data_IF_690595204030
#
_entry.id   IF_690595204030
#
_cell.length_a   1.000
_cell.length_b   1.000
_cell.length_c   1.000
_cell.angle_alpha   90.00
_cell.angle_beta   90.00
_cell.angle_gamma   90.00
#
_symmetry.space_group_name_H-M   'P 1'
#
loop_
_entity.id
_entity.type
_entity.pdbx_description
1 polymer ?
#
# COMPACT_ATOMS: atom_id res chain seq x y z
N UNK A 1 -38.96 73.02 -10.37
CA UNK A 1 -38.34 72.34 -11.76
C UNK A 1 -36.82 71.30 -11.12
N UNK A 2 -37.37 70.24 -11.39
CA UNK A 2 -36.50 68.78 -11.13
C UNK A 2 -36.67 68.82 -9.43
N UNK A 3 -36.95 67.47 -9.03
CA UNK A 3 -36.98 66.21 -9.56
C UNK A 3 -36.20 65.34 -9.01
N UNK A 4 -36.52 64.20 -8.97
CA UNK A 4 -35.70 62.82 -8.10
C UNK A 4 -35.70 62.96 -6.32
N UNK A 5 -36.12 62.19 -5.49
CA UNK A 5 -36.10 60.97 -6.31
C UNK A 5 -35.79 59.72 -5.47
N UNK A 6 -36.07 59.82 -4.30
CA UNK A 6 -35.47 58.16 -3.87
C UNK A 6 -36.26 57.29 -2.65
N UNK A 7 -36.81 56.24 -3.33
CA UNK A 7 -38.20 55.07 -3.36
C UNK A 7 -37.63 54.79 -1.92
N UNK A 8 -38.55 54.39 -1.00
CA UNK A 8 -38.51 53.33 0.16
C UNK A 8 -37.92 52.00 0.03
N UNK A 9 -37.05 51.50 -0.46
CA UNK A 9 -36.48 50.07 -0.64
C UNK A 9 -37.33 49.58 1.12
N UNK A 10 -38.89 49.21 1.30
CA UNK A 10 -38.79 48.10 2.14
C UNK A 10 -38.65 46.84 1.40
N UNK A 11 -37.51 46.38 2.53
CA UNK A 11 -37.60 44.88 2.21
C UNK A 11 -38.59 44.06 2.41
N UNK A 12 -39.20 43.07 1.20
CA UNK A 12 -39.82 42.61 1.04
C UNK A 12 -39.40 41.09 0.45
N UNK A 13 -39.45 40.09 1.32
CA UNK A 13 -38.62 38.65 1.27
C UNK A 13 -39.71 38.21 -0.18
N UNK A 14 -38.65 38.11 -1.45
CA UNK A 14 -39.00 38.04 -2.88
C UNK A 14 -37.84 36.25 -2.76
N UNK A 15 -37.32 36.32 -1.93
CA UNK A 15 -36.50 34.79 -2.19
C UNK A 15 -36.75 33.89 -1.71
N UNK A 16 -38.25 33.61 -1.45
CA UNK A 16 -38.87 32.58 -0.42
C UNK A 16 -39.96 31.98 -1.42
N UNK A 17 -40.46 32.57 -2.12
CA UNK A 17 -41.61 32.22 -3.16
C UNK A 17 -41.27 31.07 -4.68
N UNK A 18 -39.85 31.15 -4.61
CA UNK A 18 -39.14 30.25 -5.92
C UNK A 18 -39.59 28.73 -5.69
N UNK A 19 -39.65 28.62 -4.35
CA UNK A 19 -39.09 26.88 -3.90
C UNK A 19 -39.82 26.14 -3.87
N UNK A 20 -41.50 26.06 -4.09
CA UNK A 20 -42.15 25.28 -4.30
C UNK A 20 -42.02 23.97 -4.93
N UNK A 21 -41.31 23.72 -6.36
CA UNK A 21 -41.15 22.98 -6.91
C UNK A 21 -39.68 22.30 -7.00
N UNK A 22 -39.61 21.11 -6.79
CA UNK A 22 -37.94 20.39 -6.46
C UNK A 22 -37.27 20.89 -7.87
N UNK A 23 -36.18 20.89 -7.99
CA UNK A 23 -35.57 21.32 -9.36
C UNK A 23 -35.74 20.37 -10.29
N UNK A 24 -35.54 18.80 -10.01
CA UNK A 24 -35.97 17.78 -10.77
C UNK A 24 -36.79 16.88 -10.00
N UNK A 25 -37.78 16.82 -11.58
CA UNK A 25 -38.98 15.90 -11.07
C UNK A 25 -38.57 14.61 -10.40
N UNK A 26 -39.08 13.89 -9.76
CA UNK A 26 -38.82 12.75 -9.73
C UNK A 26 -39.12 11.73 -10.24
N UNK A 27 -38.22 10.60 -10.74
CA UNK A 27 -38.72 10.07 -11.52
C UNK A 27 -39.79 8.99 -11.12
N UNK A 28 -39.69 8.62 -10.44
CA UNK A 28 -41.01 7.70 -9.23
C UNK A 28 -42.11 9.05 -9.11
N UNK A 29 -43.65 8.72 -9.29
CA UNK A 29 -44.61 9.12 -8.56
C UNK A 29 -44.49 9.15 -7.10
N UNK A 30 -45.09 10.15 -6.66
CA UNK A 30 -44.85 10.19 -4.51
C UNK A 30 -45.44 8.77 -4.33
N UNK A 31 -46.11 8.32 -4.67
CA UNK A 31 -46.86 6.97 -4.19
C UNK A 31 -46.50 5.27 -5.26
N UNK A 32 -45.79 5.91 -6.16
CA UNK A 32 -45.23 5.10 -7.28
C UNK A 32 -44.28 4.04 -6.64
N UNK A 33 -43.49 4.26 -5.95
CA UNK A 33 -42.58 3.95 -4.92
C UNK A 33 -42.76 1.72 -4.52
N UNK A 34 -41.91 1.21 -4.32
CA UNK A 34 -42.26 -0.12 -3.53
C UNK A 34 -41.21 -0.59 -3.08
N UNK A 35 -40.95 -1.34 -1.45
CA UNK A 35 -42.29 -1.44 -1.27
C UNK A 35 -42.85 -0.08 -0.64
N UNK A 36 -44.04 -0.58 -0.65
CA UNK A 36 -44.83 0.01 0.20
C UNK A 36 -44.96 0.79 1.63
N UNK A 37 -44.57 1.93 1.79
CA UNK A 37 -44.92 2.68 3.55
C UNK A 37 -46.28 3.13 3.68
N UNK A 38 -46.78 2.79 5.13
CA UNK A 38 -47.95 3.59 5.06
C UNK A 38 -48.07 4.45 6.92
N UNK A 39 -48.80 5.43 6.59
CA UNK A 39 -48.84 6.37 7.52
C UNK A 39 -49.53 5.65 8.22
N UNK A 40 -49.99 6.59 9.49
CA UNK A 40 -50.70 6.74 10.62
C UNK A 40 -52.06 7.24 10.36
N UNK A 41 -52.22 7.60 9.58
CA UNK A 41 -53.94 7.90 9.41
C UNK A 41 -55.00 6.67 9.16
N UNK A 42 -56.07 7.66 9.49
CA UNK A 42 -57.33 6.57 9.85
C UNK A 42 -58.03 7.24 8.63
N UNK A 43 -58.45 6.74 7.68
CA UNK A 43 -58.39 5.22 7.21
C UNK A 43 -56.49 5.11 7.04
N UNK A 44 -55.94 4.33 6.68
CA UNK A 44 -54.55 3.87 6.22
C UNK A 44 -54.50 4.24 4.98
N UNK A 45 -53.65 5.29 4.56
CA UNK A 45 -52.69 5.31 3.36
C UNK A 45 -51.13 5.13 3.45
N UNK A 46 -51.00 4.93 1.99
CA UNK A 46 -49.91 5.18 1.38
C UNK A 46 -48.72 6.09 1.96
N UNK A 47 -47.59 6.39 2.44
CA UNK A 47 -46.99 7.72 2.79
C UNK A 47 -46.10 8.16 1.17
N UNK A 48 -46.14 9.10 0.72
CA UNK A 48 -45.62 10.09 -0.46
C UNK A 48 -44.37 9.86 0.05
N UNK A 49 -43.52 9.43 -0.95
CA UNK A 49 -42.19 9.84 -1.13
C UNK A 49 -41.46 10.59 -1.83
N UNK A 50 -40.42 11.32 -0.80
CA UNK A 50 -40.12 12.57 -1.27
C UNK A 50 -38.25 12.98 -0.96
N UNK A 51 -37.90 13.65 -1.87
CA UNK A 51 -36.27 13.82 -2.22
C UNK A 51 -36.04 15.24 -1.16
N UNK A 52 -35.09 15.00 -0.06
CA UNK A 52 -34.67 16.40 0.81
C UNK A 52 -33.60 16.92 -0.47
N UNK A 53 -33.81 18.05 -0.47
CA UNK A 53 -33.01 19.16 -0.87
C UNK A 53 -32.32 20.51 -0.18
N UNK A 54 -32.31 19.85 1.36
CA UNK A 54 -31.36 20.26 2.21
C UNK A 54 -29.61 20.22 2.25
N UNK A 55 -29.15 21.06 2.41
CA UNK A 55 -27.65 21.03 1.94
C UNK A 55 -26.79 19.94 3.34
N UNK A 56 -27.52 19.40 3.73
CA UNK A 56 -27.49 18.54 5.19
C UNK A 56 -27.71 17.27 4.78
N UNK A 57 -28.84 16.86 4.10
CA UNK A 57 -28.86 15.65 3.29
C UNK A 57 -29.60 15.61 1.69
N UNK A 58 -28.80 16.32 0.75
CA UNK A 58 -28.44 16.39 -0.61
C UNK A 58 -29.23 15.15 -1.32
N UNK A 59 -30.32 14.76 -1.92
CA UNK A 59 -30.83 13.82 -2.85
C UNK A 59 -31.28 12.58 -1.75
N UNK A 60 -31.18 12.65 -0.55
CA UNK A 60 -31.90 11.76 0.12
C UNK A 60 -33.39 11.64 0.24
N UNK A 61 -33.55 10.47 0.11
CA UNK A 61 -35.38 10.51 0.26
C UNK A 61 -35.82 10.14 1.28
N UNK A 62 -36.84 10.41 2.01
CA UNK A 62 -37.61 10.38 2.69
C UNK A 62 -39.09 9.58 2.55
N UNK A 63 -39.87 9.56 3.34
CA UNK A 63 -41.62 9.13 3.19
C UNK A 63 -42.49 10.13 4.26
N UNK A 64 -43.01 10.98 3.75
CA UNK A 64 -43.91 11.30 4.43
C UNK A 64 -45.43 11.38 4.26
N UNK A 65 -46.52 11.31 5.29
CA UNK A 65 -48.02 11.41 4.87
C UNK A 65 -48.14 12.57 3.92
N UNK A 66 -49.02 12.38 3.22
CA UNK A 66 -49.29 13.17 1.66
C UNK A 66 -50.12 14.02 1.98
N UNK A 67 -51.02 14.03 3.32
CA UNK A 67 -51.74 14.95 3.86
C UNK A 67 -51.33 15.61 4.79
N UNK A 68 -50.31 15.41 5.04
CA UNK A 68 -49.34 15.89 6.09
C UNK A 68 -49.53 17.81 6.34
N UNK A 69 -49.73 18.22 5.38
CA UNK A 69 -50.09 19.78 5.11
C UNK A 69 -51.78 20.50 5.40
N UNK A 70 -52.35 19.07 5.10
CA UNK A 70 -53.51 19.18 4.84
C UNK A 70 -54.61 18.64 6.17
N UNK A 71 -54.16 18.54 7.33
CA UNK A 71 -54.84 17.82 8.40
C UNK A 71 -54.47 15.95 8.60
N UNK A 72 -53.54 15.60 7.71
CA UNK A 72 -53.15 14.23 7.89
C UNK A 72 -51.95 14.31 9.31
N UNK A 73 -51.63 13.62 9.49
CA UNK A 73 -50.89 12.43 10.47
C UNK A 73 -49.31 13.27 9.97
N UNK A 74 -48.69 13.02 10.88
CA UNK A 74 -47.13 13.79 11.19
C UNK A 74 -46.47 12.32 10.96
N UNK A 75 -46.54 11.41 10.10
CA UNK A 75 -46.13 10.08 10.07
C UNK A 75 -44.55 10.74 8.99
N UNK A 76 -43.52 10.68 9.31
CA UNK A 76 -42.11 10.93 8.80
C UNK A 76 -41.17 9.56 9.06
N UNK A 77 -40.76 9.16 8.10
CA UNK A 77 -39.29 8.09 7.89
C UNK A 77 -38.22 8.32 7.14
N UNK A 78 -37.14 8.24 7.01
CA UNK A 78 -35.98 8.02 6.24
C UNK A 78 -36.45 7.18 5.36
N UNK A 79 -36.82 6.85 3.56
CA UNK A 79 -36.71 5.79 3.05
C UNK A 79 -35.18 5.35 2.46
N UNK A 80 -34.92 3.73 3.34
CA UNK A 80 -34.27 2.94 2.52
C UNK A 80 -34.64 2.18 1.87
N UNK A 81 -34.64 2.19 0.44
CA UNK A 81 -34.97 1.31 -0.21
C UNK A 81 -34.50 0.04 -0.77
N UNK A 82 -34.58 -0.44 -1.83
CA UNK A 82 -33.90 -1.60 -1.77
C UNK A 82 -32.35 -1.51 -2.36
N UNK A 83 -31.35 -1.52 -1.76
CA UNK A 83 -30.42 -1.58 -2.47
C UNK A 83 -29.93 -2.49 -4.07
N UNK A 84 -29.52 -1.65 -4.75
CA UNK A 84 -29.14 -2.56 -5.81
C UNK A 84 -28.63 -3.69 -5.99
N UNK A 85 -29.34 -4.99 -6.26
CA UNK A 85 -28.41 -6.69 -5.26
C UNK A 85 -26.69 -6.15 -6.13
N UNK A 86 -26.65 -5.62 -7.36
CA UNK A 86 -24.66 -5.43 -7.46
C UNK A 86 -24.06 -4.30 -6.35
N UNK A 87 -24.76 -3.23 -5.95
CA UNK A 87 -24.46 -2.19 -5.32
C UNK A 87 -24.01 -2.98 -3.79
N UNK A 88 -24.77 -3.84 -3.18
CA UNK A 88 -24.93 -5.01 -2.38
C UNK A 88 -23.63 -5.60 -1.95
N UNK A 89 -23.11 -6.60 -3.50
CA UNK A 89 -22.46 -7.40 -3.80
C UNK A 89 -20.73 -6.86 -3.40
N UNK A 90 -20.52 -5.27 -4.44
CA UNK A 90 -19.68 -4.61 -4.99
C UNK A 90 -19.45 -4.55 -3.17
N UNK A 91 -20.22 -3.86 -2.60
CA UNK A 91 -19.64 -3.42 -0.90
C UNK A 91 -19.26 -4.75 -0.41
N UNK A 92 -19.60 -5.63 -0.66
CA UNK A 92 -18.81 -6.90 0.09
C UNK A 92 -17.31 -7.77 -0.28
N UNK A 93 -17.59 -7.27 -1.62
CA UNK A 93 -16.31 -7.31 -2.32
C UNK A 93 -15.28 -6.65 -1.93
N UNK A 94 -15.96 -5.73 -2.28
CA UNK A 94 -14.75 -4.29 -1.75
C UNK A 94 -14.28 -4.36 -0.20
N UNK A 95 -14.96 -4.52 0.37
CA UNK A 95 -14.42 -5.28 1.70
C UNK A 95 -13.49 -6.47 1.91
N UNK A 96 -13.89 -6.97 1.59
CA UNK A 96 -13.08 -8.63 1.36
C UNK A 96 -11.92 -8.16 0.99
N UNK A 97 -11.69 -7.52 -0.11
CA UNK A 97 -10.64 -6.87 -1.27
C UNK A 97 -9.46 -5.98 -0.05
N UNK A 98 -10.22 -5.14 0.45
CA UNK A 98 -9.77 -4.34 1.84
C UNK A 98 -9.00 -4.81 2.87
N UNK A 99 -9.69 -6.18 3.25
CA UNK A 99 -9.43 -7.06 3.94
C UNK A 99 -8.49 -7.73 3.81
N UNK A 100 -8.29 -8.20 3.08
CA UNK A 100 -7.10 -8.96 2.19
C UNK A 100 -6.01 -8.36 2.05
N UNK A 101 -6.22 -7.25 1.63
CA UNK A 101 -4.81 -6.08 1.27
C UNK A 101 -4.27 -5.58 2.57
N UNK A 102 -5.07 -5.57 3.87
CA UNK A 102 -4.47 -5.26 5.26
C UNK A 102 -4.05 -6.61 5.83
N UNK A 103 -4.20 -7.73 5.49
CA UNK A 103 -3.38 -8.82 6.03
C UNK A 103 -1.93 -8.94 5.50
N UNK A 104 -1.97 -8.77 3.91
CA UNK A 104 -1.05 -8.92 2.82
C UNK A 104 -0.23 -8.16 3.40
N UNK A 105 -0.30 -7.11 3.65
CA UNK A 105 0.47 -5.75 4.55
C UNK A 105 1.42 -5.85 5.25
N UNK A 106 0.68 -6.70 6.18
CA UNK A 106 0.55 -6.93 7.65
C UNK A 106 2.05 -8.21 7.69
N UNK A 107 1.73 -8.97 6.81
CA UNK A 107 3.26 -10.07 6.78
C UNK A 107 3.74 -9.39 5.78
N UNK A 108 3.80 -8.64 4.98
CA UNK A 108 4.83 -7.88 4.22
C UNK A 108 6.02 -7.26 5.05
N UNK A 109 5.06 -6.30 5.77
CA UNK A 109 5.96 -5.79 7.06
C UNK A 109 6.74 -6.38 7.86
N UNK A 110 5.85 -7.61 8.05
CA UNK A 110 7.26 -8.68 9.15
C UNK A 110 8.10 -8.83 8.67
N UNK A 111 8.01 -9.61 7.41
CA UNK A 111 9.02 -9.91 6.65
C UNK A 111 10.30 -9.18 6.10
N UNK A 112 9.73 -7.95 5.98
CA UNK A 112 10.44 -6.81 5.47
C UNK A 112 11.16 -7.03 6.68
N UNK A 113 10.81 -6.48 8.16
CA UNK A 113 11.99 -6.58 9.65
C UNK A 113 12.49 -7.75 9.75
N UNK A 114 12.15 -8.80 9.43
CA UNK A 114 12.74 -10.17 9.43
C UNK A 114 14.33 -9.87 8.55
N UNK A 115 14.23 -9.60 7.09
CA UNK A 115 15.31 -9.57 6.13
C UNK A 115 15.80 -8.12 6.59
N UNK A 116 15.17 -7.08 7.46
CA UNK A 116 16.14 -5.92 7.75
C UNK A 116 17.31 -6.59 8.65
N UNK A 117 16.72 -7.59 9.81
CA UNK A 117 17.40 -7.86 10.94
C UNK A 117 18.21 -8.97 10.33
N UNK A 118 18.37 -9.69 8.91
CA UNK A 118 19.28 -10.86 8.57
C UNK A 118 20.48 -9.98 7.92
N UNK A 119 19.97 -8.72 6.99
CA UNK A 119 21.13 -8.18 6.46
C UNK A 119 21.74 -7.22 7.32
N UNK A 120 21.48 -7.03 8.80
CA UNK A 120 22.49 -6.42 9.40
C UNK A 120 22.82 -7.31 10.55
N UNK A 121 22.64 -8.73 10.65
CA UNK A 121 23.47 -9.67 11.05
C UNK A 121 24.61 -10.21 9.53
N UNK A 122 24.23 -10.31 8.63
CA UNK A 122 25.18 -10.16 7.56
C UNK A 122 25.86 -9.40 7.02
N UNK A 123 25.92 -8.30 7.57
CA UNK A 123 26.86 -7.13 7.14
C UNK A 123 27.93 -7.17 8.92
N UNK A 124 27.41 -7.96 10.21
CA UNK A 124 28.27 -8.38 11.24
C UNK A 124 29.56 -9.17 10.60
N UNK A 125 27.99 -10.33 10.45
CA UNK A 125 29.45 -11.79 9.72
C UNK A 125 30.51 -10.88 8.51
N UNK A 126 30.31 -10.29 8.09
CA UNK A 126 30.94 -9.95 6.53
C UNK A 126 31.77 -8.96 7.10
N UNK A 127 31.80 -8.27 8.08
CA UNK A 127 33.08 -7.41 8.73
C UNK A 127 34.15 -7.92 9.76
N UNK A 128 33.61 -9.45 10.19
CA UNK A 128 33.94 -10.49 10.85
C UNK A 128 35.64 -11.11 10.09
N UNK A 129 34.45 -11.78 8.58
CA UNK A 129 35.40 -12.55 8.16
C UNK A 129 36.42 -11.51 7.15
N UNK A 130 35.89 -10.27 6.98
CA UNK A 130 37.07 -9.18 6.43
C UNK A 130 38.15 -9.14 7.38
N UNK A 131 37.70 -9.12 9.27
CA UNK A 131 38.97 -8.95 9.47
C UNK A 131 40.04 -10.11 9.70
N UNK A 132 39.11 -11.08 9.30
CA UNK A 132 40.08 -12.34 9.51
C UNK A 132 41.26 -12.06 8.34
N UNK A 133 40.37 -12.08 7.01
CA UNK A 133 40.57 -12.61 5.94
C UNK A 133 42.65 -10.99 5.93
N UNK A 134 41.89 -9.75 6.37
CA UNK A 134 42.91 -8.91 6.93
C UNK A 134 44.13 -9.26 7.68
N UNK A 135 43.89 -10.58 8.48
CA UNK A 135 44.68 -11.25 9.34
C UNK A 135 45.71 -12.31 8.44
N UNK A 136 45.04 -12.85 7.40
CA UNK A 136 45.72 -13.69 6.62
C UNK A 136 46.60 -13.24 6.04
N UNK A 137 46.29 -12.21 5.15
CA UNK A 137 47.21 -11.33 4.49
C UNK A 137 48.69 -11.41 4.56
N UNK A 138 49.14 -10.98 5.69
CA UNK A 138 50.94 -11.44 6.15
C UNK A 138 51.37 -12.63 5.97
N UNK A 139 50.87 -13.75 6.09
CA UNK A 139 51.15 -14.92 6.40
C UNK A 139 50.99 -15.29 4.95
N UNK A 140 49.74 -14.92 4.39
CA UNK A 140 50.50 -15.69 2.86
C UNK A 140 51.53 -15.47 2.23
N UNK A 141 51.83 -13.82 2.85
CA UNK A 141 53.11 -13.23 1.90
C UNK A 141 54.45 -13.46 2.06
N UNK A 142 54.60 -14.04 3.61
CA UNK A 142 55.57 -14.82 4.13
C UNK A 142 55.94 -16.50 3.92
N UNK A 143 54.27 -17.19 3.58
CA UNK A 143 54.15 -18.34 2.57
C UNK A 143 54.64 -18.35 1.43
N UNK A 144 54.61 -16.87 0.35
CA UNK A 144 55.36 -16.88 -0.28
C UNK A 144 57.19 -16.73 -0.66
N UNK A 145 57.44 -15.78 0.35
CA UNK A 145 58.72 -15.69 0.45
C UNK A 145 59.83 -17.11 1.03
N UNK A 146 59.06 -17.77 1.68
CA UNK A 146 59.59 -19.31 2.07
C UNK A 146 59.83 -20.05 1.06
N UNK A 147 58.27 -19.66 0.58
CA UNK A 147 58.31 -21.20 -1.06
C UNK A 147 59.80 -21.03 -1.92
N UNK A 148 59.74 -19.28 -2.32
CA UNK A 148 61.19 -18.76 -3.19
C UNK A 148 62.13 -19.19 -2.41
N UNK A 149 62.65 -18.91 -1.18
CA UNK A 149 64.05 -19.73 -0.57
C UNK A 149 64.06 -21.20 -0.70
N UNK A 150 63.05 -22.12 -0.50
CA UNK A 150 62.75 -23.25 -0.87
C UNK A 150 63.41 -23.86 -2.18
N UNK A 151 62.81 -23.28 -2.80
CA UNK A 151 63.02 -23.21 -4.55
C UNK A 151 64.78 -23.01 -5.01
N UNK A 152 65.16 -21.72 -4.51
CA UNK A 152 66.89 -20.96 -4.15
C UNK A 152 67.81 -22.50 -3.64
N UNK A 153 67.42 -22.77 -2.49
CA UNK A 153 67.79 -24.14 -1.81
C UNK A 153 67.71 -25.38 -2.78
N UNK A 154 66.70 -25.31 -3.35
CA UNK A 154 66.61 -26.63 -4.32
C UNK A 154 67.44 -26.59 -5.32
N UNK A 155 67.30 -25.10 -5.73
CA UNK A 155 68.55 -24.96 -7.25
C UNK A 155 70.11 -25.42 -6.68
N UNK A 156 70.65 -24.45 -5.20
CA UNK A 156 71.80 -24.82 -4.96
C UNK A 156 72.31 -26.38 -4.78
N UNK A 157 71.15 -27.16 -4.41
CA UNK A 157 71.29 -28.94 -3.74
C UNK A 157 71.43 -29.03 -4.70
N UNK A 158 71.01 -28.90 -6.32
CA UNK A 158 71.15 -29.68 -7.43
C UNK A 158 72.46 -29.20 -8.22
N UNK A 159 73.01 -27.86 -7.81
CA UNK A 159 74.10 -27.87 -8.63
C UNK A 159 75.29 -28.43 -7.89
N UNK A 160 75.28 -28.42 -6.41
CA UNK A 160 75.91 -29.00 -5.20
C UNK A 160 75.96 -30.94 -5.82
N UNK A 161 75.15 -31.61 -5.69
CA UNK A 161 75.04 -32.56 -6.63
C UNK A 161 75.80 -33.32 -8.00
N UNK A 162 75.17 -32.18 -8.80
CA UNK A 162 76.17 -31.88 -9.95
C UNK A 162 77.36 -32.10 -9.90
N UNK A 163 78.27 -30.83 -9.38
CA UNK A 163 79.88 -30.78 -9.16
C UNK A 163 80.42 -31.96 -8.04
N UNK A 164 80.05 -32.50 -7.39
CA UNK A 164 80.62 -33.79 -6.65
C UNK A 164 80.30 -35.20 -7.73
N UNK A 165 78.78 -35.18 -8.25
CA UNK A 165 78.91 -35.82 -9.35
C UNK A 165 79.82 -35.73 -10.55
N UNK A 166 80.24 -34.86 -11.23
CA UNK A 166 81.38 -34.61 -12.13
C UNK A 166 82.73 -34.98 -12.02
N UNK A 167 82.97 -34.39 -10.43
CA UNK A 167 84.37 -34.75 -9.70
C UNK A 167 84.64 -36.05 -9.49
N UNK A 168 83.66 -37.38 -9.06
CA UNK A 168 83.79 -38.07 -9.03
C UNK A 168 83.51 -38.98 -10.26
N UNK A 169 82.81 -38.54 -11.67
CA UNK A 169 83.03 -38.82 -12.68
C UNK A 169 84.70 -38.93 -13.22
N UNK A 170 85.56 -37.77 -12.83
CA UNK A 170 86.62 -37.38 -14.04
C UNK A 170 87.72 -38.06 -12.95
N UNK A 171 87.61 -38.40 -11.63
CA UNK A 171 88.32 -39.10 -10.95
C UNK A 171 88.26 -40.85 -11.42
N UNK A 172 87.09 -41.27 -11.67
CA UNK A 172 87.09 -42.65 -11.90
C UNK A 172 87.79 -42.58 -13.42
N UNK A 173 87.12 -41.49 -14.35
CA UNK A 173 87.96 -41.52 -15.84
C UNK A 173 89.81 -41.63 -15.37
N UNK A 174 90.17 -40.86 -14.55
CA UNK A 174 91.40 -40.51 -14.30
C UNK A 174 92.22 -41.79 -13.90
N UNK A 175 91.74 -42.74 -13.12
CA UNK A 175 91.60 -44.00 -12.42
C UNK A 175 91.53 -44.97 -13.86
N UNK A 176 90.93 -44.99 -14.53
CA UNK A 176 90.34 -46.29 -15.58
C UNK A 176 91.62 -45.93 -17.11
N UNK A 177 92.07 -44.52 -17.09
CA UNK A 177 92.97 -44.28 -18.42
C UNK A 177 94.59 -44.00 -18.01
N UNK A 178 95.21 -44.44 -16.53
CA UNK A 178 96.28 -44.65 -16.26
C UNK A 178 96.46 -45.94 -16.04
#
# INVERSE_FOLDING_TARGET
MAGNGSSSLELTNSWFAEAEHPPIPSRDKPLGYEPAVFCDCIPVRKAALWISWSDEDPGRRYVKCDKANEGGCSFFGWYEGPHDPFVQTLLVDLRNAVRTLRSQKAVLRQAVSEFIEDVEQKEKELAEVKAEVARLDPMEGEKEYLEGKVKDLELEKMIMRGVVGGFLASAVAYLLFR
#
